data_IF_647869216303
#
_entry.id   IF_647869216303
#
_cell.length_a   1.000
_cell.length_b   1.000
_cell.length_c   1.000
_cell.angle_alpha   90.00
_cell.angle_beta   90.00
_cell.angle_gamma   90.00
#
_symmetry.space_group_name_H-M   'P 1'
#
loop_
_entity.id
_entity.type
_entity.pdbx_description
1 polymer ?
#
# COMPACT_ATOMS: atom_id res chain seq x y z
N UNK A 1 -34.31 35.39 -1.37
CA UNK A 1 -32.66 35.53 -2.23
C UNK A 1 -32.66 33.88 -1.35
N UNK A 2 -32.50 32.70 -1.73
CA UNK A 2 -32.20 31.94 -0.98
C UNK A 2 -30.77 31.53 -1.27
N UNK A 3 -30.01 31.54 0.40
CA UNK A 3 -28.64 31.66 0.24
C UNK A 3 -28.43 30.25 0.18
N UNK A 4 -27.36 30.01 -0.70
CA UNK A 4 -26.95 28.42 -1.12
C UNK A 4 -25.76 28.49 -0.36
N UNK A 5 -25.27 27.77 0.54
CA UNK A 5 -23.92 27.12 1.06
C UNK A 5 -23.15 26.38 0.46
N UNK A 6 -22.10 26.36 -0.31
CA UNK A 6 -21.14 25.34 -0.73
C UNK A 6 -20.60 24.23 0.68
N UNK A 7 -20.55 23.30 0.85
CA UNK A 7 -20.40 22.00 1.80
C UNK A 7 -19.45 21.52 0.93
N UNK A 8 -18.14 21.10 1.47
CA UNK A 8 -17.16 19.94 0.82
C UNK A 8 -17.45 18.64 2.26
N UNK A 9 -17.65 17.50 1.90
CA UNK A 9 -18.29 16.21 2.69
C UNK A 9 -16.91 15.48 2.30
N UNK A 10 -16.23 15.54 3.72
CA UNK A 10 -15.26 14.50 3.68
C UNK A 10 -14.76 13.27 4.45
N UNK A 11 -14.30 12.01 4.11
CA UNK A 11 -14.47 11.24 5.02
C UNK A 11 -13.21 10.52 4.94
N UNK A 12 -11.77 10.23 5.91
CA UNK A 12 -10.75 8.93 6.06
C UNK A 12 -10.71 8.14 6.72
N UNK A 13 -10.19 7.06 5.89
CA UNK A 13 -10.28 5.78 6.76
C UNK A 13 -8.68 5.38 6.63
N UNK A 14 -8.22 4.74 7.62
CA UNK A 14 -7.03 3.55 6.91
C UNK A 14 -7.38 2.22 7.27
N UNK A 15 -6.94 1.99 5.78
CA UNK A 15 -7.16 0.27 5.88
C UNK A 15 -6.16 -0.12 4.68
N UNK A 16 -5.67 -1.44 4.53
CA UNK A 16 -5.08 -2.37 3.76
C UNK A 16 -5.69 -1.74 2.02
N UNK A 17 -4.84 -1.46 1.46
CA UNK A 17 -5.19 -1.25 -0.12
C UNK A 17 -3.91 -1.92 -1.08
N UNK A 18 -4.80 -2.35 -2.39
CA UNK A 18 -4.18 -2.67 -3.45
C UNK A 18 -3.84 -1.28 -4.84
N UNK A 19 -2.83 -0.80 -4.86
CA UNK A 19 -3.10 0.53 -6.09
C UNK A 19 -2.55 -0.40 -7.32
N UNK A 20 -3.54 -0.54 -8.18
CA UNK A 20 -3.14 -1.31 -9.94
C UNK A 20 -2.63 0.09 -10.65
N UNK A 21 -1.59 0.09 -11.01
CA UNK A 21 -1.31 0.96 -12.13
C UNK A 21 -1.80 0.34 -13.54
N UNK A 22 -2.56 0.80 -14.57
CA UNK A 22 -2.43 0.30 -15.47
C UNK A 22 -1.68 0.84 -16.96
N UNK A 23 -0.80 -0.45 -16.73
CA UNK A 23 0.17 -0.20 -18.09
C UNK A 23 -0.08 -0.03 -19.39
N UNK A 24 0.11 0.82 -20.42
CA UNK A 24 -0.01 0.16 -21.68
C UNK A 24 0.17 -1.06 -22.33
N UNK A 25 0.93 -1.89 -22.53
CA UNK A 25 0.92 -3.40 -22.74
C UNK A 25 -0.04 -4.24 -22.57
N UNK A 26 -1.31 -3.70 -21.62
CA UNK A 26 -2.51 -4.42 -21.29
C UNK A 26 -3.36 -4.12 -22.29
N UNK A 27 -2.97 -3.17 -23.25
CA UNK A 27 -3.59 -2.13 -23.83
C UNK A 27 -5.40 -2.76 -23.50
N UNK A 28 -5.96 -2.07 -22.26
CA UNK A 28 -7.13 -1.53 -21.98
C UNK A 28 -7.33 0.08 -22.02
N UNK A 29 -8.45 0.21 -22.88
CA UNK A 29 -8.94 1.39 -22.36
C UNK A 29 -9.92 1.41 -21.29
N UNK A 30 -10.06 2.55 -20.73
CA UNK A 30 -11.08 2.73 -19.78
C UNK A 30 -12.05 1.88 -19.23
N UNK A 31 -13.22 1.80 -20.61
CA UNK A 31 -14.21 0.66 -19.97
C UNK A 31 -13.53 -0.89 -19.33
N UNK A 32 -12.35 -0.85 -20.49
CA UNK A 32 -11.83 -2.50 -20.13
C UNK A 32 -11.20 -2.15 -18.52
N UNK A 33 -10.70 -1.11 -18.40
CA UNK A 33 -9.81 -1.11 -16.67
C UNK A 33 -11.29 -0.93 -15.86
N UNK A 34 -12.24 0.07 -16.26
CA UNK A 34 -13.64 -0.44 -15.15
C UNK A 34 -13.99 -2.07 -15.21
N UNK A 35 -14.03 -2.41 -15.99
CA UNK A 35 -14.76 -4.02 -16.01
C UNK A 35 -13.53 -5.19 -15.18
N UNK A 36 -12.07 -4.40 -15.77
CA UNK A 36 -10.89 -5.13 -14.85
C UNK A 36 -10.81 -4.90 -13.72
N UNK A 37 -11.23 -4.34 -13.13
CA UNK A 37 -11.42 -4.07 -11.48
C UNK A 37 -12.68 -4.45 -11.07
N UNK A 38 -13.86 -4.35 -11.35
CA UNK A 38 -15.09 -4.91 -11.00
C UNK A 38 -14.56 -6.74 -11.18
N UNK A 39 -13.98 -7.51 -12.10
CA UNK A 39 -13.45 -8.92 -12.77
C UNK A 39 -12.38 -9.21 -11.09
N UNK A 40 -12.04 -8.32 -10.79
CA UNK A 40 -10.56 -8.55 -10.08
C UNK A 40 -11.20 -8.63 -8.28
N UNK A 41 -12.68 -7.36 -8.25
CA UNK A 41 -12.92 -7.53 -6.74
C UNK A 41 -13.70 -8.35 -6.48
N UNK A 42 -14.40 -8.68 -7.77
CA UNK A 42 -15.56 -10.16 -7.25
C UNK A 42 -14.49 -11.54 -7.29
N UNK A 43 -13.20 -11.85 -8.52
CA UNK A 43 -12.37 -12.70 -7.82
C UNK A 43 -12.18 -12.69 -6.49
N UNK A 44 -11.79 -11.45 -6.07
CA UNK A 44 -11.06 -11.65 -4.91
C UNK A 44 -12.40 -11.85 -3.42
N UNK A 45 -13.50 -11.48 -4.12
CA UNK A 45 -14.64 -11.83 -3.00
C UNK A 45 -14.86 -13.60 -2.95
N UNK A 46 -15.09 -14.19 -4.38
CA UNK A 46 -14.72 -15.58 -4.40
C UNK A 46 -13.37 -16.08 -3.65
N UNK A 47 -12.18 -15.68 -3.95
CA UNK A 47 -11.14 -16.58 -3.19
C UNK A 47 -10.96 -16.34 -1.88
N UNK A 48 -11.31 -14.98 -1.07
CA UNK A 48 -11.39 -15.19 0.40
C UNK A 48 -12.92 -15.42 1.14
N UNK A 49 -13.68 -15.31 0.08
CA UNK A 49 -14.97 -15.85 0.81
C UNK A 49 -16.08 -15.13 1.39
N UNK A 50 -15.33 -13.51 0.99
CA UNK A 50 -15.66 -12.13 1.56
C UNK A 50 -17.20 -11.55 1.03
N UNK A 51 -17.80 -10.76 2.11
CA UNK A 51 -18.64 -10.11 1.82
C UNK A 51 -18.42 -8.80 0.52
N UNK A 52 -19.11 -8.54 -0.41
CA UNK A 52 -19.08 -7.83 -1.39
C UNK A 52 -18.61 -6.32 -0.82
N UNK A 53 -19.53 -5.94 0.59
CA UNK A 53 -19.51 -4.66 0.94
C UNK A 53 -17.73 -4.90 2.07
N UNK A 54 -16.68 -5.94 2.17
CA UNK A 54 -15.80 -5.46 2.81
C UNK A 54 -14.32 -5.29 1.76
N UNK A 55 -14.98 -5.23 0.69
CA UNK A 55 -13.76 -5.13 -0.43
C UNK A 55 -14.30 -3.87 -0.88
N UNK A 56 -13.81 -2.74 -1.08
CA UNK A 56 -14.01 -1.61 -1.90
C UNK A 56 -12.83 -1.29 -3.00
N UNK A 57 -14.17 -0.88 -4.49
CA UNK A 57 -12.94 -0.82 -5.32
C UNK A 57 -13.35 1.03 -6.03
N UNK A 58 -12.50 1.53 -6.42
CA UNK A 58 -13.00 2.48 -7.02
C UNK A 58 -11.81 3.08 -8.22
N UNK A 59 -12.26 3.51 -9.14
CA UNK A 59 -11.31 4.08 -10.34
C UNK A 59 -10.46 5.80 -10.04
N UNK A 60 -9.02 5.75 -10.27
CA UNK A 60 -8.25 6.86 -9.62
C UNK A 60 -7.44 7.48 -10.61
N UNK A 61 -6.94 8.52 -10.81
CA UNK A 61 -6.25 8.78 -12.00
C UNK A 61 -7.07 9.77 -12.75
N UNK A 62 -6.38 9.93 -14.12
CA UNK A 62 -6.92 10.95 -15.30
C UNK A 62 -8.11 9.92 -16.08
N UNK A 63 -9.19 10.32 -16.66
CA UNK A 63 -10.35 9.49 -17.12
C UNK A 63 -9.94 9.04 -18.39
N UNK A 64 -8.57 9.14 -19.21
CA UNK A 64 -8.05 8.58 -20.31
C UNK A 64 -7.02 7.81 -19.85
N UNK A 65 -6.82 7.91 -19.09
CA UNK A 65 -5.34 6.47 -18.13
C UNK A 65 -6.22 6.51 -16.58
N UNK A 66 -7.39 5.47 -16.67
CA UNK A 66 -7.68 5.18 -15.18
C UNK A 66 -7.17 4.37 -14.58
N UNK A 67 -6.30 4.39 -13.44
CA UNK A 67 -5.83 3.06 -12.28
C UNK A 67 -6.85 2.92 -11.33
N UNK A 68 -6.44 1.46 -11.06
CA UNK A 68 -7.67 0.70 -9.96
C UNK A 68 -6.69 0.85 -8.69
N UNK A 69 -7.88 1.27 -7.53
CA UNK A 69 -7.22 1.46 -6.19
C UNK A 69 -8.24 0.43 -5.74
N UNK A 70 -8.24 -0.75 -4.90
CA UNK A 70 -8.77 -1.83 -4.34
C UNK A 70 -8.55 -1.87 -2.33
N UNK A 71 -9.90 -1.55 -1.77
CA UNK A 71 -9.09 -1.35 -0.67
C UNK A 71 -10.34 -2.38 0.64
N UNK A 72 -9.52 -2.78 1.22
CA UNK A 72 -10.38 -3.26 2.69
C UNK A 72 -11.46 -2.29 3.47
N UNK A 73 -12.75 -2.32 3.41
CA UNK A 73 -13.35 -1.37 3.86
C UNK A 73 -14.11 -1.52 5.28
N UNK A 74 -13.96 -2.79 5.34
CA UNK A 74 -14.26 -3.04 7.18
C UNK A 74 -12.91 -1.97 8.44
N UNK A 75 -13.20 -1.63 9.32
CA UNK A 75 -12.75 -1.30 10.08
C UNK A 75 -11.96 -2.78 10.49
N UNK A 76 -10.60 -1.87 11.02
CA UNK A 76 -9.53 -2.81 11.99
C UNK A 76 -8.49 -3.88 10.43
N UNK A 77 -8.80 -3.73 9.53
CA UNK A 77 -8.17 -4.48 7.87
C UNK A 77 -8.41 -6.11 8.47
N UNK A 78 -9.19 -7.06 7.52
CA UNK A 78 -9.42 -8.01 7.43
C UNK A 78 -8.04 -8.63 6.83
N UNK A 79 -6.79 -8.23 6.56
CA UNK A 79 -5.12 -8.39 5.93
C UNK A 79 -5.93 -9.95 4.99
N UNK A 80 -6.53 -9.18 3.93
CA UNK A 80 -7.04 -10.10 2.55
C UNK A 80 -5.66 -9.28 1.76
N UNK A 81 -5.76 -8.33 1.84
CA UNK A 81 -4.76 -7.49 0.55
C UNK A 81 -3.38 -7.74 0.46
N UNK A 82 -3.00 -8.08 2.00
CA UNK A 82 -1.58 -7.62 2.70
C UNK A 82 -0.96 -9.29 2.17
N UNK A 83 -1.85 -10.29 1.85
CA UNK A 83 -1.73 -11.85 1.42
C UNK A 83 -0.76 -11.61 -0.31
N UNK A 84 -1.60 -10.55 -1.16
CA UNK A 84 -0.70 -10.42 -2.12
C UNK A 84 0.46 -10.15 -2.20
N UNK A 85 1.17 -9.84 -0.67
CA UNK A 85 2.82 -9.37 -1.12
C UNK A 85 3.34 -10.85 0.05
N UNK A 86 2.27 -11.29 0.90
CA UNK A 86 2.97 -12.45 1.60
C UNK A 86 2.97 -14.00 0.78
N UNK A 87 2.08 -14.17 -0.55
CA UNK A 87 2.20 -15.44 -0.83
C UNK A 87 1.77 -14.61 -2.69
N UNK A 88 2.91 -14.91 -3.15
CA UNK A 88 2.98 -14.17 -5.04
C UNK A 88 1.73 -15.12 -5.65
N UNK A 89 1.71 -16.57 -5.04
CA UNK A 89 0.30 -17.22 -5.63
C UNK A 89 -0.79 -16.95 -5.75
N UNK A 90 -0.90 -16.08 -4.76
CA UNK A 90 -2.04 -15.03 -4.26
C UNK A 90 -2.88 -14.42 -5.63
N UNK A 91 -2.01 -13.85 -6.34
CA UNK A 91 -2.17 -12.55 -7.24
C UNK A 91 -3.17 -14.10 -8.55
N UNK A 92 -2.33 -14.83 -8.80
CA UNK A 92 -2.21 -16.10 -9.85
C UNK A 92 -3.76 -16.63 -9.65
N UNK A 93 -4.00 -17.02 -8.22
CA UNK A 93 -5.69 -17.25 -8.18
C UNK A 93 -6.21 -16.63 -8.30
N UNK A 94 -6.32 -15.15 -7.53
CA UNK A 94 -7.01 -13.97 -8.55
C UNK A 94 -7.31 -14.02 -9.59
N UNK A 95 -6.56 -13.67 -10.42
CA UNK A 95 -6.30 -13.93 -11.93
C UNK A 95 -7.40 -15.24 -12.49
N UNK A 96 -6.96 -16.19 -11.90
CA UNK A 96 -7.61 -17.44 -12.15
C UNK A 96 -8.71 -17.24 -11.96
N UNK A 97 -9.37 -16.96 -10.84
CA UNK A 97 -11.08 -16.53 -10.55
C UNK A 97 -11.19 -15.68 -11.26
N UNK A 98 -10.96 -14.57 -11.87
CA UNK A 98 -11.40 -13.49 -12.67
C UNK A 98 -11.53 -14.38 -14.12
N UNK A 99 -11.14 -15.17 -14.61
CA UNK A 99 -11.06 -15.50 -15.63
C UNK A 99 -12.01 -16.97 -15.77
N UNK A 100 -12.56 -17.82 -14.71
CA UNK A 100 -13.28 -18.82 -14.51
C UNK A 100 -14.66 -17.85 -13.91
N UNK A 101 -14.69 -16.81 -13.64
CA UNK A 101 -15.97 -15.65 -13.76
C UNK A 101 -16.55 -15.26 -15.21
N UNK A 102 -15.46 -14.82 -15.82
CA UNK A 102 -15.62 -14.63 -17.30
C UNK A 102 -16.14 -15.58 -18.20
N UNK A 103 -16.36 -16.57 -17.59
CA UNK A 103 -16.68 -17.64 -18.23
C UNK A 103 -16.63 -17.70 -20.05
N UNK A 104 -15.12 -17.60 -20.54
CA UNK A 104 -14.84 -17.48 -21.87
C UNK A 104 -14.83 -18.61 -22.83
N UNK A 105 -14.87 -19.55 -22.27
CA UNK A 105 -14.99 -20.90 -22.87
C UNK A 105 -16.70 -21.00 -23.33
N UNK A 106 -17.16 -20.62 -22.33
CA UNK A 106 -18.77 -20.96 -22.66
C UNK A 106 -19.15 -20.41 -23.70
N UNK A 107 -19.45 -21.74 -24.78
CA UNK A 107 -20.29 -20.89 -26.51
C UNK A 107 -21.49 -20.34 -26.41
N UNK A 108 -22.28 -20.70 -25.40
CA UNK A 108 -23.50 -20.29 -25.14
C UNK A 108 -23.80 -19.39 -24.38
N UNK A 109 -22.61 -18.87 -23.63
CA UNK A 109 -23.26 -17.42 -22.67
C UNK A 109 -22.21 -16.05 -23.67
N UNK A 110 -23.55 -15.45 -24.30
CA UNK A 110 -23.16 -14.45 -24.96
C UNK A 110 -23.43 -13.00 -24.55
N UNK A 111 -23.77 -13.19 -23.35
CA UNK A 111 -23.86 -11.33 -22.60
C UNK A 111 -22.59 -11.05 -22.13
N UNK A 112 -22.35 -9.96 -22.49
CA UNK A 112 -21.35 -9.04 -21.91
C UNK A 112 -20.95 -9.06 -20.61
N UNK A 113 -21.99 -9.12 -19.63
CA UNK A 113 -21.92 -9.23 -18.00
C UNK A 113 -23.04 -9.98 -17.59
N UNK A 114 -23.19 -10.88 -16.29
CA UNK A 114 -24.12 -10.73 -15.72
C UNK A 114 -24.01 -10.67 -14.22
N UNK A 115 -25.55 -11.03 -13.15
CA UNK A 115 -25.03 -10.96 -12.11
C UNK A 115 -24.62 -12.51 -11.71
N UNK A 116 -24.22 -13.00 -12.32
CA UNK A 116 -23.67 -14.38 -11.94
C UNK A 116 -22.06 -14.46 -12.23
N UNK A 117 -21.56 -13.58 -12.73
CA UNK A 117 -20.39 -13.12 -12.72
C UNK A 117 -19.84 -11.48 -12.78
N UNK A 118 -19.51 -10.53 -13.54
CA UNK A 118 -19.27 -9.53 -13.20
C UNK A 118 -20.15 -8.51 -12.06
N UNK A 119 -21.58 -8.42 -12.73
CA UNK A 119 -22.45 -8.11 -12.04
C UNK A 119 -22.78 -7.69 -10.71
N UNK A 120 -23.23 -6.31 -9.87
CA UNK A 120 -23.62 -6.80 -8.81
C UNK A 120 -24.44 -5.53 -7.74
N UNK A 121 -24.98 -5.33 -7.18
CA UNK A 121 -25.84 -4.57 -6.61
C UNK A 121 -24.64 -3.23 -6.35
N UNK A 122 -23.49 -3.33 -6.36
CA UNK A 122 -22.59 -2.59 -5.47
C UNK A 122 -22.12 -1.46 -6.90
N UNK A 123 -22.28 -2.52 -8.31
CA UNK A 123 -21.35 -1.26 -9.27
C UNK A 123 -22.54 -1.31 -10.05
N UNK A 124 -23.70 -1.10 -9.83
CA UNK A 124 -25.10 -0.32 -10.81
C UNK A 124 -24.83 0.49 -11.73
N UNK A 125 -24.06 1.53 -11.18
CA UNK A 125 -23.21 2.61 -12.07
C UNK A 125 -22.63 2.58 -12.98
N UNK A 126 -21.90 1.30 -13.49
CA UNK A 126 -21.07 0.66 -14.38
C UNK A 126 -21.64 -0.58 -15.23
N UNK A 127 -22.87 -0.55 -15.29
CA UNK A 127 -23.53 -2.01 -15.26
C UNK A 127 -23.75 -1.57 -17.02
N UNK A 128 -23.84 -0.38 -17.91
CA UNK A 128 -23.72 -0.21 -18.97
C UNK A 128 -22.37 -0.23 -19.85
N UNK A 129 -20.89 -0.42 -18.99
CA UNK A 129 -19.70 -0.27 -19.24
C UNK A 129 -19.24 -1.76 -19.22
N UNK A 130 -19.22 -2.39 -18.38
CA UNK A 130 -18.68 -3.83 -17.73
C UNK A 130 -19.31 -4.80 -18.80
N UNK A 131 -18.01 -4.73 -19.73
CA UNK A 131 -17.94 -6.22 -20.78
C UNK A 131 -16.78 -7.33 -20.39
N UNK A 132 -17.14 -8.33 -20.55
CA UNK A 132 -15.82 -9.20 -19.93
C UNK A 132 -15.19 -9.29 -21.22
N UNK A 133 -15.55 -9.20 -22.46
CA UNK A 133 -15.11 -8.97 -23.73
C UNK A 133 -13.74 -8.18 -23.50
N UNK A 134 -14.02 -6.83 -23.19
CA UNK A 134 -12.69 -5.86 -23.20
C UNK A 134 -11.63 -6.16 -22.18
N UNK A 135 -11.52 -7.37 -21.40
CA UNK A 135 -10.47 -7.58 -20.52
C UNK A 135 -9.61 -9.14 -20.78
N UNK A 136 -10.18 -10.15 -21.48
CA UNK A 136 -9.97 -11.39 -21.83
C UNK A 136 -8.53 -11.18 -22.34
N UNK A 137 -7.98 -10.41 -22.88
CA UNK A 137 -6.39 -10.16 -23.45
C UNK A 137 -5.73 -10.37 -22.51
N UNK A 138 -5.96 -9.33 -21.40
CA UNK A 138 -5.69 -8.62 -20.25
C UNK A 138 -5.33 -9.74 -19.04
N UNK A 139 -6.86 -10.33 -18.68
CA UNK A 139 -6.16 -11.31 -17.73
C UNK A 139 -5.74 -12.59 -18.39
N UNK A 140 -5.21 -13.04 -19.56
CA UNK A 140 -4.60 -13.76 -20.14
C UNK A 140 -2.85 -13.30 -19.75
N UNK A 141 -2.82 -12.31 -20.02
CA UNK A 141 -1.66 -11.85 -19.90
C UNK A 141 -1.11 -11.18 -18.23
N UNK A 142 -2.01 -11.32 -17.17
CA UNK A 142 -1.86 -11.12 -16.37
C UNK A 142 -1.61 -12.56 -15.70
N UNK A 143 -2.41 -13.52 -16.33
CA UNK A 143 -2.34 -15.18 -15.70
C UNK A 143 -1.26 -15.73 -15.96
N UNK A 144 -0.38 -15.29 -17.50
CA UNK A 144 1.47 -16.51 -17.23
C UNK A 144 2.24 -14.66 -17.12
N UNK A 145 2.15 -13.32 -16.45
CA UNK A 145 3.06 -12.86 -16.08
C UNK A 145 4.12 -12.99 -14.76
N UNK A 146 5.30 -12.69 -14.68
CA UNK A 146 5.94 -12.74 -13.40
C UNK A 146 5.95 -11.73 -12.98
N UNK A 147 5.46 -12.37 -11.29
CA UNK A 147 5.77 -11.29 -10.23
C UNK A 147 7.02 -11.32 -9.65
N UNK A 148 7.30 -9.88 -9.35
CA UNK A 148 8.29 -9.56 -8.41
C UNK A 148 7.82 -8.51 -7.38
N UNK A 149 8.16 -8.89 -6.41
CA UNK A 149 8.06 -8.01 -4.68
C UNK A 149 9.33 -7.66 -4.93
N UNK A 150 9.10 -6.39 -5.25
CA UNK A 150 9.95 -5.07 -4.71
C UNK A 150 9.83 -5.03 -2.74
N UNK A 151 10.58 -5.10 -2.32
CA UNK A 151 10.12 -4.84 -0.84
C UNK A 151 10.94 -3.37 -0.35
N UNK A 152 11.38 -2.64 -1.35
CA UNK A 152 12.04 -1.30 -1.00
C UNK A 152 10.86 -0.30 -1.61
N UNK A 153 9.94 0.29 -1.22
CA UNK A 153 9.11 0.92 -1.36
C UNK A 153 9.95 2.42 -2.32
N UNK A 154 9.34 2.44 -3.52
CA UNK A 154 9.51 3.96 -4.14
C UNK A 154 11.11 4.32 -4.54
N UNK A 155 11.89 3.18 -4.56
CA UNK A 155 12.97 3.51 -5.03
C UNK A 155 13.65 2.61 -5.87
N UNK A 156 14.47 3.43 -6.94
CA UNK A 156 14.78 2.22 -8.25
C UNK A 156 15.87 1.66 -7.80
N UNK A 157 16.97 2.06 -6.77
CA UNK A 157 17.95 1.52 -6.17
C UNK A 157 18.57 1.73 -5.10
N UNK A 158 19.42 0.95 -4.53
CA UNK A 158 19.70 1.21 -2.96
C UNK A 158 20.41 2.61 -2.90
N UNK A 159 21.39 3.19 -3.93
CA UNK A 159 22.01 4.31 -3.93
C UNK A 159 20.43 5.45 -3.89
N UNK A 160 19.78 4.89 -4.56
CA UNK A 160 18.43 6.23 -4.59
C UNK A 160 17.60 6.06 -3.48
N UNK A 161 17.74 5.20 -2.72
CA UNK A 161 16.92 5.36 -1.61
C UNK A 161 18.25 5.81 -0.15
N UNK A 162 19.35 5.67 -0.68
CA UNK A 162 20.52 6.21 0.62
C UNK A 162 20.04 8.03 0.40
N UNK A 163 20.08 8.30 -0.89
CA UNK A 163 20.19 9.54 -1.64
C UNK A 163 19.01 10.43 -0.93
N UNK A 164 17.95 9.80 -0.95
CA UNK A 164 16.42 10.40 -0.52
C UNK A 164 16.05 10.31 0.58
N UNK A 165 16.74 9.39 1.69
CA UNK A 165 16.97 8.92 3.23
C UNK A 165 17.73 10.61 3.77
N UNK A 166 19.26 10.88 2.84
CA UNK A 166 19.80 11.82 3.46
C UNK A 166 19.29 12.85 3.42
N UNK A 167 18.37 13.08 2.00
CA UNK A 167 17.50 15.04 1.78
C UNK A 167 16.36 14.95 2.67
N UNK A 168 15.83 13.78 3.74
CA UNK A 168 15.12 13.81 4.44
C UNK A 168 15.32 14.03 5.74
N UNK A 169 16.95 13.93 6.02
CA UNK A 169 17.43 13.89 7.66
C UNK A 169 17.51 15.38 8.69
N UNK A 170 17.59 15.14 9.71
CA UNK A 170 17.34 16.70 10.01
C UNK A 170 19.29 17.20 9.74
N UNK A 171 18.95 18.22 9.34
CA UNK A 171 20.64 19.05 8.76
C UNK A 171 21.58 19.03 10.22
N UNK A 172 21.02 19.33 11.06
CA UNK A 172 21.63 19.30 12.42
C UNK A 172 22.20 18.19 13.48
N UNK A 173 21.71 16.73 12.53
CA UNK A 173 21.66 15.57 13.55
C UNK A 173 23.04 15.23 13.00
N UNK A 174 23.52 14.83 13.18
CA UNK A 174 25.31 14.38 13.57
C UNK A 174 24.86 12.75 13.25
N UNK A 175 23.98 12.40 14.55
CA UNK A 175 23.73 11.13 14.77
C UNK A 175 23.02 10.55 14.18
N UNK A 176 21.81 11.05 13.28
CA UNK A 176 21.38 10.28 12.39
C UNK A 176 21.95 9.95 11.21
N UNK A 177 22.78 10.82 10.39
CA UNK A 177 24.12 10.90 9.16
C UNK A 177 24.69 9.98 9.36
N UNK A 178 25.45 9.42 10.54
CA UNK A 178 26.27 8.50 11.28
C UNK A 178 25.54 7.06 11.07
N UNK A 179 24.43 7.14 11.72
CA UNK A 179 23.62 5.54 10.98
C UNK A 179 23.62 5.36 9.76
N UNK A 180 23.00 6.09 9.01
CA UNK A 180 22.31 6.25 7.95
C UNK A 180 23.90 5.64 7.07
N UNK A 181 25.24 6.53 6.82
CA UNK A 181 26.35 6.30 6.34
C UNK A 181 26.80 5.07 6.93
N UNK A 182 26.37 4.67 7.84
CA UNK A 182 27.18 3.21 8.49
C UNK A 182 26.25 2.35 7.83
N UNK A 183 24.68 1.96 7.75
CA UNK A 183 24.45 1.37 7.26
C UNK A 183 24.13 0.90 5.47
N UNK A 184 24.63 2.27 4.89
CA UNK A 184 24.79 1.96 3.66
C UNK A 184 26.58 1.37 3.05
N UNK A 185 27.64 1.76 4.26
CA UNK A 185 28.78 1.36 3.74
C UNK A 185 28.83 -0.02 4.18
N UNK A 186 27.72 -0.59 4.70
CA UNK A 186 28.33 -1.81 5.18
C UNK A 186 27.19 -2.76 4.55
N UNK A 187 26.30 -2.25 3.61
CA UNK A 187 25.47 -2.80 2.65
C UNK A 187 24.67 -3.59 3.46
N UNK A 188 23.42 -2.95 4.45
CA UNK A 188 22.85 -3.19 5.52
C UNK A 188 21.51 -2.65 4.99
N UNK A 189 20.31 -3.32 5.60
CA UNK A 189 18.90 -3.01 5.10
C UNK A 189 18.81 -1.44 5.37
N UNK A 190 18.64 -0.32 4.59
CA UNK A 190 17.98 0.87 4.78
C UNK A 190 16.68 1.24 5.63
N UNK A 191 16.03 1.69 5.51
CA UNK A 191 15.31 2.34 6.41
C UNK A 191 13.97 2.94 5.14
N UNK A 192 12.76 2.26 5.76
CA UNK A 192 11.90 3.01 4.59
C UNK A 192 11.63 4.19 4.08
N UNK A 193 11.57 4.86 5.59
CA UNK A 193 11.40 6.26 5.59
C UNK A 193 12.28 6.92 6.66
N UNK A 194 12.89 8.37 6.15
CA UNK A 194 12.73 9.28 7.83
C UNK A 194 11.93 10.39 8.22
N UNK A 195 12.27 10.74 9.41
CA UNK A 195 11.16 11.95 9.53
C UNK A 195 9.68 11.32 9.73
N UNK A 196 9.79 10.64 9.18
CA UNK A 196 7.87 10.24 9.41
C UNK A 196 7.19 10.07 10.93
N UNK A 197 6.42 11.24 10.44
CA UNK A 197 5.35 10.71 11.63
C UNK A 197 4.51 9.82 12.29
N UNK A 198 4.40 9.54 13.50
CA UNK A 198 3.69 8.41 13.69
C UNK A 198 2.28 8.91 13.73
N UNK A 199 1.06 7.86 13.41
CA UNK A 199 -0.06 8.66 13.03
C UNK A 199 -0.75 8.07 14.35
N UNK A 200 -1.65 9.37 14.88
CA UNK A 200 -2.66 9.66 15.96
C UNK A 200 -1.40 10.18 17.19
N UNK A 201 -0.45 9.86 17.03
CA UNK A 201 0.93 10.41 18.23
C UNK A 201 1.95 11.84 17.59
N UNK A 202 1.34 12.59 18.23
CA UNK A 202 2.78 14.08 18.14
C UNK A 202 4.14 13.46 18.23
N UNK A 203 4.48 12.61 17.23
CA UNK A 203 5.80 11.64 17.57
C UNK A 203 6.25 11.73 16.24
N UNK A 204 7.85 12.48 16.14
CA UNK A 204 8.39 11.83 14.71
C UNK A 204 9.55 11.71 15.27
N UNK A 205 9.79 10.11 14.82
CA UNK A 205 11.25 9.24 14.91
C UNK A 205 11.56 9.25 13.45
N UNK A 206 13.06 9.52 13.81
CA UNK A 206 14.07 9.15 12.93
C UNK A 206 14.22 8.79 11.78
N UNK A 207 13.91 7.44 12.19
CA UNK A 207 13.73 6.65 11.10
C UNK A 207 12.84 5.41 11.24
N UNK A 208 11.83 4.79 10.21
CA UNK A 208 11.11 3.69 10.10
C UNK A 208 11.49 2.75 9.16
N UNK A 209 11.14 1.68 10.18
CA UNK A 209 11.37 0.42 8.97
C UNK A 209 9.83 -0.26 9.04
N UNK A 210 9.31 -0.60 8.03
CA UNK A 210 8.31 -1.55 7.73
C UNK A 210 8.08 -3.04 8.69
N UNK A 211 7.16 -3.72 9.22
CA UNK A 211 5.89 -2.87 9.31
C UNK A 211 5.62 -2.23 10.33
N UNK A 212 6.73 -2.39 11.44
CA UNK A 212 6.68 -1.26 12.79
C UNK A 212 7.77 -0.73 13.93
N UNK A 213 8.95 -0.93 13.00
CA UNK A 213 9.91 -0.26 13.96
C UNK A 213 10.08 0.83 13.53
N UNK A 214 10.08 1.49 15.12
CA UNK A 214 10.80 2.98 14.69
C UNK A 214 11.44 3.00 15.33
N UNK A 215 12.69 4.06 14.54
CA UNK A 215 13.82 4.54 15.39
C UNK A 215 14.67 5.85 15.88
N UNK A 216 15.30 5.94 16.70
CA UNK A 216 15.38 7.47 17.38
C UNK A 216 16.83 7.39 17.11
N UNK A 217 17.49 8.34 17.08
CA UNK A 217 19.08 8.87 17.09
C UNK A 217 18.83 9.72 18.02
N UNK A 218 19.86 9.42 19.12
CA UNK A 218 19.77 10.08 20.42
C UNK A 218 21.09 10.43 20.47
N UNK A 219 20.72 12.01 20.35
CA UNK A 219 22.29 12.63 20.07
C UNK A 219 22.49 13.67 21.53
N UNK A 220 23.85 14.49 21.83
CA UNK A 220 24.12 15.11 23.26
C UNK A 220 22.66 16.10 23.81
N UNK A 221 22.21 17.02 22.80
CA UNK A 221 21.05 16.74 23.45
C UNK A 221 20.28 16.24 24.23
N UNK A 222 19.58 14.72 24.23
CA UNK A 222 19.12 13.92 24.30
C UNK A 222 19.50 13.16 26.24
N UNK A 223 20.84 13.91 26.52
CA UNK A 223 21.17 13.71 27.60
C UNK A 223 20.91 14.68 29.06
N UNK A 224 20.25 15.43 28.46
CA UNK A 224 19.43 16.44 29.52
C UNK A 224 18.34 15.65 30.02
N UNK A 225 17.65 15.56 31.60
CA UNK A 225 17.20 14.67 32.20
C UNK A 225 15.42 14.98 32.11
N UNK A 226 15.23 16.24 31.39
CA UNK A 226 13.75 16.65 31.17
C UNK A 226 13.11 16.31 29.76
N UNK A 227 14.33 16.18 29.22
CA UNK A 227 14.45 15.83 27.60
C UNK A 227 14.60 13.90 27.30
N UNK A 228 15.31 13.49 28.38
CA UNK A 228 15.17 12.17 28.56
C UNK A 228 13.80 11.60 29.04
N UNK A 229 12.99 12.45 29.75
CA UNK A 229 11.57 12.14 30.58
C UNK A 229 10.45 11.90 29.25
N UNK A 230 10.89 13.41 28.36
CA UNK A 230 9.98 13.50 27.55
C UNK A 230 10.00 12.66 26.32
N UNK A 231 11.21 12.20 25.85
CA UNK A 231 11.30 11.26 24.75
C UNK A 231 11.34 9.64 25.40
N UNK A 232 11.30 9.29 26.17
CA UNK A 232 10.36 7.91 26.97
C UNK A 232 9.36 8.13 26.73
N UNK A 233 8.28 9.06 27.48
CA UNK A 233 7.38 8.84 27.36
C UNK A 233 6.53 9.03 25.53
N UNK A 234 7.19 9.40 24.99
CA UNK A 234 6.99 9.57 23.23
C UNK A 234 7.19 7.68 23.00
N UNK A 235 8.01 7.20 22.92
CA UNK A 235 8.73 6.03 22.78
C UNK A 235 7.70 4.82 23.51
N UNK A 236 7.08 4.93 24.67
CA UNK A 236 6.24 4.42 25.75
C UNK A 236 4.61 4.46 24.51
N UNK A 237 4.54 5.86 24.21
CA UNK A 237 2.95 6.15 23.49
C UNK A 237 3.07 4.97 22.22
N UNK A 238 3.89 4.87 21.41
CA UNK A 238 4.43 4.17 20.16
C UNK A 238 4.07 2.45 20.70
N UNK A 239 5.17 2.35 21.79
CA UNK A 239 5.17 0.42 22.28
C UNK A 239 3.60 0.39 22.90
N UNK A 240 2.50 1.30 23.27
CA UNK A 240 1.35 0.92 23.64
C UNK A 240 0.78 1.04 22.42
N UNK A 241 0.61 1.08 21.03
CA UNK A 241 0.45 0.98 20.37
C UNK A 241 0.68 -0.06 19.69
N UNK A 242 1.35 -0.90 19.94
CA UNK A 242 1.95 -2.45 19.60
C UNK A 242 3.12 -2.67 18.72
N UNK A 243 3.83 -1.18 18.19
CA UNK A 243 4.53 -0.84 17.04
C UNK A 243 6.21 -1.11 18.49
N UNK A 244 7.28 -1.39 17.58
CA UNK A 244 8.38 -1.63 18.54
C UNK A 244 9.21 -0.50 18.09
N UNK A 245 10.15 -0.30 19.14
CA UNK A 245 10.73 1.26 19.09
C UNK A 245 12.36 0.85 19.73
N UNK A 246 13.18 1.26 18.64
CA UNK A 246 14.55 0.98 18.93
C UNK A 246 15.60 2.65 19.16
N UNK A 247 16.73 2.69 20.00
CA UNK A 247 17.08 3.91 20.06
C UNK A 247 18.42 3.42 19.92
N UNK A 248 18.97 4.63 19.25
CA UNK A 248 20.58 4.47 18.82
C UNK A 248 21.37 6.07 19.44
N UNK A 249 22.05 5.69 20.51
CA UNK A 249 22.56 6.69 21.44
C UNK A 249 24.27 6.85 20.80
N UNK A 250 24.29 7.97 20.17
CA UNK A 250 26.05 8.77 20.20
C UNK A 250 26.81 8.46 19.65
N UNK A 251 27.21 7.38 21.26
CA UNK A 251 28.31 6.97 21.83
C UNK A 251 28.12 5.20 21.82
N UNK A 252 27.08 4.91 21.76
CA UNK A 252 27.61 3.26 21.37
C UNK A 252 27.91 3.58 20.37
N UNK A 253 28.31 1.63 20.12
CA UNK A 253 29.01 0.94 18.99
C UNK A 253 27.77 0.74 18.09
N UNK A 254 28.07 1.56 16.69
CA UNK A 254 26.85 0.45 15.83
C UNK A 254 26.95 -0.36 15.20
N UNK A 255 28.37 -0.54 15.12
CA UNK A 255 28.24 -2.20 14.52
C UNK A 255 28.06 -3.43 15.50
N UNK A 256 28.27 -3.06 16.83
CA UNK A 256 27.95 -4.00 18.14
C UNK A 256 26.34 -4.06 18.05
N UNK A 257 25.82 -3.06 17.91
CA UNK A 257 24.02 -2.85 17.75
C UNK A 257 23.56 -3.38 16.84
N UNK A 258 24.10 -3.32 15.51
CA UNK A 258 23.22 -3.63 14.31
C UNK A 258 23.42 -5.57 13.72
N UNK A 259 25.11 -5.83 14.50
CA UNK A 259 24.87 -7.05 14.38
C UNK A 259 24.25 -8.28 15.12
#
# INVERSE_FOLDING_TARGET
>A
KEEFLLVKLWTSNLADALYIETIQPLGLKPDGVITLQHAIKRAIERVFQVEPNEIGVVTIGEPEAPNILIYEASEGSLGILSQFVDDIEVFHQVIGQAIALCRFDDVNYKAPASYDDLLSYYNQRDHKIIDRHLIQDALEKLRICTIEIQTNAGYGSYEEQYQSLLRNLDPSSSTERKFINYLYQNGLRLPDAAQKRVDGLYVQPDFYYEPRLWVFCDGTPHDQPAVQSDDETKRQAIRAMGDEVWVYYYMEDLAAKVA
#
